data_IF_862770168850
#
_entry.id   IF_862770168850
#
_cell.length_a   1.000
_cell.length_b   1.000
_cell.length_c   1.000
_cell.angle_alpha   90.00
_cell.angle_beta   90.00
_cell.angle_gamma   90.00
#
_symmetry.space_group_name_H-M   'P 1'
#
loop_
_entity.id
_entity.type
_entity.pdbx_description
1 polymer ?
#
# COMPACT_ATOMS: atom_id res chain seq x y z
N UNK A 1 -18.59 -16.43 -2.14
CA UNK A 1 -16.92 -16.58 -1.54
C UNK A 1 -17.13 -15.02 -1.89
N UNK A 2 -16.07 -14.20 -0.69
CA UNK A 2 -15.56 -13.13 -0.55
C UNK A 2 -14.57 -13.15 -1.92
N UNK A 3 -14.38 -12.41 -2.90
CA UNK A 3 -13.26 -12.39 -4.01
C UNK A 3 -12.22 -11.50 -3.33
N UNK A 4 -11.21 -12.03 -3.49
CA UNK A 4 -9.56 -11.51 -3.44
C UNK A 4 -9.02 -10.45 -4.52
N UNK A 5 -9.00 -9.54 -3.27
CA UNK A 5 -8.49 -8.11 -4.25
C UNK A 5 -7.41 -7.83 -4.97
N UNK A 6 -6.99 -7.58 -6.24
CA UNK A 6 -5.91 -7.21 -6.98
C UNK A 6 -5.29 -5.93 -6.45
N UNK A 7 -4.47 -5.69 -5.56
CA UNK A 7 -3.73 -4.27 -5.26
C UNK A 7 -2.46 -4.09 -6.09
N UNK A 8 -2.60 -3.25 -6.69
CA UNK A 8 -1.02 -2.97 -7.90
C UNK A 8 -0.10 -2.32 -6.63
N UNK A 9 0.85 -2.74 -6.59
CA UNK A 9 1.88 -2.62 -5.68
C UNK A 9 2.96 -1.54 -6.25
N UNK A 10 2.88 -0.13 -5.76
CA UNK A 10 3.39 1.15 -6.49
C UNK A 10 2.96 1.03 -7.34
N UNK A 11 1.54 1.34 -8.10
CA UNK A 11 0.88 0.81 -9.08
C UNK A 11 1.46 -0.08 -10.00
N UNK A 12 1.08 -0.35 -11.50
CA UNK A 12 1.20 -1.40 -12.13
C UNK A 12 3.33 -1.29 -12.62
N UNK A 13 3.73 -1.80 -11.41
CA UNK A 13 5.55 -1.14 -10.96
C UNK A 13 6.64 -2.68 -12.12
N UNK A 14 5.78 -3.74 -12.62
CA UNK A 14 6.40 -4.58 -13.04
C UNK A 14 6.70 -4.21 -14.28
N UNK A 15 5.89 -3.15 -14.89
CA UNK A 15 6.16 -3.14 -16.20
C UNK A 15 6.19 -1.18 -16.68
N UNK A 16 6.19 -0.53 -15.18
CA UNK A 16 6.06 0.23 -15.85
C UNK A 16 7.15 1.09 -14.99
N UNK A 17 7.42 2.57 -14.42
CA UNK A 17 8.29 2.96 -12.93
C UNK A 17 7.15 3.08 -12.34
N UNK A 18 8.00 2.15 -11.12
CA UNK A 18 6.99 2.36 -9.61
C UNK A 18 6.55 3.79 -9.05
N UNK A 19 5.76 3.78 -8.13
CA UNK A 19 5.28 5.14 -7.76
C UNK A 19 5.24 6.30 -8.48
N UNK A 20 5.00 6.17 -10.02
CA UNK A 20 4.79 7.01 -10.81
C UNK A 20 3.34 7.19 -11.31
N UNK A 21 2.78 8.81 -11.75
CA UNK A 21 1.37 8.80 -12.28
C UNK A 21 0.85 7.68 -13.09
N UNK A 22 1.95 7.33 -14.61
CA UNK A 22 1.89 6.23 -14.65
C UNK A 22 1.71 4.97 -14.70
N UNK A 23 2.30 4.40 -13.36
CA UNK A 23 1.87 3.27 -13.02
C UNK A 23 0.82 2.93 -12.51
N UNK A 24 0.12 4.53 -12.00
CA UNK A 24 -0.79 4.18 -11.46
C UNK A 24 -2.08 4.31 -12.47
N UNK A 25 -2.01 5.01 -13.30
CA UNK A 25 -3.18 5.01 -14.64
C UNK A 25 -3.13 3.55 -14.48
N UNK A 26 -1.59 2.73 -15.12
CA UNK A 26 -2.18 1.74 -16.12
C UNK A 26 -2.48 0.58 -14.86
N UNK A 27 -2.51 0.79 -13.49
CA UNK A 27 -3.37 -0.06 -12.91
C UNK A 27 -4.51 -0.20 -12.61
N UNK A 28 -5.13 0.93 -12.51
CA UNK A 28 -6.33 1.60 -13.17
C UNK A 28 -6.82 1.13 -13.99
N UNK A 29 -6.01 0.96 -15.48
CA UNK A 29 -6.89 1.07 -16.72
C UNK A 29 -6.99 -0.83 -16.88
N UNK A 30 -5.89 -1.30 -16.44
CA UNK A 30 -6.43 -3.16 -16.75
C UNK A 30 -7.27 -3.63 -15.35
N UNK A 31 -7.45 -2.82 -14.44
CA UNK A 31 -8.64 -2.90 -13.57
C UNK A 31 -8.29 -3.54 -12.18
N UNK A 32 -7.39 -3.38 -11.63
CA UNK A 32 -7.19 -3.36 -10.78
C UNK A 32 -8.01 -2.93 -9.34
N UNK A 33 -8.14 -3.46 -8.38
CA UNK A 33 -9.00 -3.32 -7.63
C UNK A 33 -8.52 -2.19 -6.56
N UNK A 34 -7.18 -2.30 -6.25
CA UNK A 34 -6.53 -1.29 -5.56
C UNK A 34 -5.62 -0.65 -6.17
N UNK A 35 -4.73 0.52 -5.54
CA UNK A 35 -3.38 0.95 -5.81
C UNK A 35 -2.90 1.06 -4.44
N UNK A 36 -1.23 0.44 -4.13
CA UNK A 36 -0.76 0.35 -2.85
C UNK A 36 0.76 1.44 -3.15
N UNK A 37 1.20 2.19 -2.12
CA UNK A 37 1.89 3.02 -2.54
C UNK A 37 2.58 3.74 -1.35
N UNK A 38 3.57 4.53 -1.16
CA UNK A 38 4.53 4.98 -0.08
C UNK A 38 4.89 6.09 0.44
N UNK A 39 4.76 6.70 1.21
CA UNK A 39 4.73 8.14 1.53
C UNK A 39 5.47 8.63 2.41
N UNK A 40 6.41 9.54 1.86
CA UNK A 40 7.15 10.35 2.59
C UNK A 40 6.80 12.16 3.19
N UNK A 41 7.73 12.95 3.48
CA UNK A 41 7.73 13.92 3.77
C UNK A 41 8.75 14.40 3.14
N UNK A 42 8.44 15.89 2.25
CA UNK A 42 9.78 16.88 2.06
C UNK A 42 9.73 17.98 2.95
N UNK A 43 11.13 18.65 2.92
CA UNK A 43 11.45 19.48 3.74
C UNK A 43 10.42 20.84 4.22
N UNK A 44 9.59 20.91 2.96
CA UNK A 44 8.29 21.96 3.00
C UNK A 44 7.42 21.57 3.52
N UNK A 45 7.23 20.44 3.77
CA UNK A 45 6.39 19.77 4.39
C UNK A 45 5.13 18.78 3.11
N UNK A 46 5.31 19.06 2.32
CA UNK A 46 4.58 18.59 0.79
C UNK A 46 4.85 16.58 1.49
N UNK A 47 3.44 16.15 1.50
CA UNK A 47 3.73 14.42 1.02
C UNK A 47 3.58 13.89 -0.60
N UNK A 48 4.89 13.48 -0.41
CA UNK A 48 5.21 12.60 -2.03
C UNK A 48 5.35 11.05 -1.53
N UNK A 49 5.13 10.57 -3.02
CA UNK A 49 5.33 9.32 -3.05
C UNK A 49 6.61 8.93 -3.79
N UNK A 50 7.00 7.84 -2.88
CA UNK A 50 8.62 7.05 -3.08
C UNK A 50 8.66 6.19 -1.86
N UNK A 51 9.11 5.07 -2.40
CA UNK A 51 9.92 3.67 -1.47
C UNK A 51 10.74 4.00 -0.60
N UNK A 52 11.66 4.19 -1.37
CA UNK A 52 12.83 4.26 -0.53
C UNK A 52 13.30 6.04 0.48
N UNK A 53 14.00 5.88 1.45
CA UNK A 53 14.02 7.68 1.96
C UNK A 53 14.68 8.16 0.98
N UNK A 54 15.59 7.70 0.23
CA UNK A 54 16.31 8.76 -1.18
C UNK A 54 15.95 8.40 -2.46
N UNK A 55 16.13 9.15 -2.99
CA UNK A 55 15.97 9.41 -4.41
C UNK A 55 16.52 8.47 -5.50
N UNK A 56 17.86 7.81 -4.81
CA UNK A 56 18.93 7.49 -5.63
C UNK A 56 18.41 6.31 -6.77
N UNK A 57 17.59 5.70 -6.19
CA UNK A 57 17.07 3.94 -6.95
C UNK A 57 16.27 4.20 -7.71
N UNK A 58 15.66 5.35 -7.83
CA UNK A 58 14.31 5.29 -8.59
C UNK A 58 14.31 6.90 -9.54
N UNK A 59 15.15 7.97 -9.06
CA UNK A 59 15.26 8.78 -9.96
C UNK A 59 16.96 9.32 -10.45
N UNK A 60 16.83 9.99 -11.84
CA UNK A 60 18.49 10.31 -12.13
C UNK A 60 18.71 11.28 -10.94
N UNK A 61 18.89 11.66 -9.77
CA UNK A 61 19.08 12.49 -8.82
C UNK A 61 19.71 12.04 -7.69
N UNK A 62 20.31 12.17 -6.35
CA UNK A 62 20.39 11.59 -5.31
C UNK A 62 20.46 12.41 -4.06
N UNK A 63 20.26 11.67 -2.76
CA UNK A 63 20.05 12.04 -1.40
C UNK A 63 18.43 11.74 -0.95
N UNK A 64 18.29 12.56 0.21
CA UNK A 64 17.50 12.35 0.96
C UNK A 64 16.47 12.73 0.51
N UNK A 65 14.74 12.23 0.96
CA UNK A 65 13.55 13.07 0.15
C UNK A 65 13.74 14.42 1.08
N UNK A 66 13.62 14.28 2.41
CA UNK A 66 13.19 15.15 3.61
C UNK A 66 14.56 16.36 3.29
N UNK A 67 15.40 16.69 2.43
CA UNK A 67 16.33 17.59 2.50
C UNK A 67 15.95 18.27 1.40
N UNK A 68 15.00 17.89 0.38
CA UNK A 68 14.47 18.85 -0.89
C UNK A 68 13.31 18.99 -0.81
N UNK A 69 12.08 20.34 -1.27
CA UNK A 69 11.46 20.72 -1.33
C UNK A 69 11.04 20.39 -2.29
N UNK A 70 9.61 20.13 -2.51
CA UNK A 70 8.90 19.31 -3.41
C UNK A 70 9.00 19.98 -5.01
N UNK A 71 9.37 20.93 -4.98
CA UNK A 71 9.41 21.53 -6.30
C UNK A 71 10.98 20.66 -6.80
N UNK A 72 11.98 21.43 -6.20
CA UNK A 72 13.18 20.62 -5.86
C UNK A 72 13.39 19.40 -6.75
N UNK A 73 12.28 18.61 -5.97
CA UNK A 73 12.12 17.06 -6.65
C UNK A 73 11.32 16.70 -8.22
N UNK A 74 10.58 17.61 -8.37
CA UNK A 74 9.91 17.65 -9.48
C UNK A 74 11.05 18.05 -10.64
N UNK A 75 12.01 18.09 -10.21
CA UNK A 75 12.91 18.68 -11.34
C UNK A 75 14.25 17.02 -12.05
N UNK A 76 13.69 16.19 -11.15
CA UNK A 76 14.55 14.70 -11.29
C UNK A 76 13.77 13.95 -12.16
N UNK A 77 13.87 12.89 -13.15
CA UNK A 77 13.33 12.09 -13.35
C UNK A 77 12.91 10.52 -12.96
N UNK A 78 11.90 10.63 -12.35
CA UNK A 78 11.08 9.23 -12.20
C UNK A 78 11.45 8.15 -13.19
N UNK A 79 11.87 8.32 -14.17
CA UNK A 79 12.31 6.75 -15.04
C UNK A 79 10.31 7.67 -16.87
N UNK A 80 10.95 6.96 -17.65
CA UNK A 80 9.85 7.48 -18.82
C UNK A 80 9.95 8.71 -18.62
N UNK A 81 10.30 9.80 -18.00
CA UNK A 81 9.91 11.15 -18.28
C UNK A 81 9.22 11.67 -16.73
N UNK A 82 8.71 10.39 -16.07
CA UNK A 82 7.69 11.12 -15.11
C UNK A 82 8.60 11.48 -13.87
N UNK A 83 7.60 12.05 -12.97
CA UNK A 83 7.86 12.69 -11.74
C UNK A 83 8.01 12.17 -10.65
N UNK A 84 8.21 12.07 -9.42
CA UNK A 84 7.78 11.76 -7.86
C UNK A 84 6.75 12.78 -7.93
N UNK A 85 5.44 12.13 -7.57
CA UNK A 85 4.41 12.53 -7.24
C UNK A 85 4.44 13.13 -6.32
N UNK A 86 3.37 14.10 -5.59
CA UNK A 86 2.36 14.44 -4.52
C UNK A 86 1.43 13.49 -4.29
N UNK A 87 1.29 13.33 -2.95
CA UNK A 87 -0.10 12.58 -2.57
C UNK A 87 -1.50 13.11 -3.00
N UNK A 88 -1.39 14.59 -3.03
CA UNK A 88 -2.56 15.50 -3.95
C UNK A 88 -2.51 14.78 -5.04
N UNK A 89 -1.42 14.65 -5.92
CA UNK A 89 -1.71 14.56 -7.37
C UNK A 89 -2.31 13.31 -7.30
N UNK A 90 -2.31 12.02 -6.74
CA UNK A 90 -2.76 10.99 -6.87
C UNK A 90 -4.29 10.85 -6.49
N UNK A 91 -4.47 11.58 -5.44
CA UNK A 91 -6.03 11.07 -4.33
C UNK A 91 -6.55 12.09 -5.59
N UNK A 92 -6.74 13.29 -6.14
CA UNK A 92 -7.12 14.01 -7.07
C UNK A 92 -7.73 13.02 -7.97
N UNK A 93 -6.69 12.38 -8.77
CA UNK A 93 -6.75 11.17 -9.77
C UNK A 93 -7.60 10.04 -9.22
N UNK A 94 -7.69 9.63 -8.03
CA UNK A 94 -8.72 8.46 -7.25
C UNK A 94 -9.47 8.81 -6.97
N UNK A 95 -10.55 10.34 -6.41
CA UNK A 95 -11.29 10.79 -5.72
C UNK A 95 -12.85 9.52 -6.44
N UNK A 96 -12.85 9.57 -7.58
CA UNK A 96 -13.89 9.40 -8.51
C UNK A 96 -13.79 7.82 -9.23
N UNK A 97 -12.94 6.93 -8.46
CA UNK A 97 -12.42 6.26 -9.42
C UNK A 97 -13.04 4.92 -7.82
N UNK A 98 -13.90 5.31 -7.04
CA UNK A 98 -13.98 3.90 -6.31
C UNK A 98 -13.30 2.67 -6.50
N UNK A 99 -12.25 2.87 -6.13
CA UNK A 99 -10.67 1.94 -5.90
C UNK A 99 -9.88 1.79 -4.35
N UNK A 100 -9.69 0.79 -3.99
CA UNK A 100 -8.76 0.78 -2.75
C UNK A 100 -7.47 1.76 -2.74
N UNK A 101 -7.20 2.50 -1.98
CA UNK A 101 -6.30 3.16 -2.15
C UNK A 101 -5.34 2.50 -0.52
N UNK A 102 -4.18 1.65 -0.69
CA UNK A 102 -3.04 1.46 0.38
C UNK A 102 -2.39 2.43 0.83
N UNK A 103 -2.42 3.36 1.49
CA UNK A 103 -1.28 4.23 1.77
C UNK A 103 -0.22 4.02 2.96
N UNK A 104 1.19 3.65 2.65
CA UNK A 104 2.35 2.91 3.31
C UNK A 104 2.65 4.29 4.12
N UNK A 105 2.80 4.52 5.27
CA UNK A 105 3.58 5.74 6.44
C UNK A 105 4.82 5.21 6.22
N UNK A 106 6.20 5.54 5.36
CA UNK A 106 7.33 5.59 5.46
C UNK A 106 8.13 6.08 6.46
N UNK A 107 7.78 5.75 8.18
CA UNK A 107 8.57 6.54 9.18
C UNK A 107 9.03 5.13 9.93
N UNK A 108 9.27 4.37 9.48
CA UNK A 108 9.96 3.49 10.55
C UNK A 108 11.60 3.79 10.56
N UNK A 109 11.94 4.42 9.17
CA UNK A 109 13.33 4.73 8.82
C UNK A 109 13.53 6.18 9.72
N UNK A 110 12.53 6.88 9.48
CA UNK A 110 12.85 8.56 9.07
C UNK A 110 11.63 8.45 9.80
N UNK A 111 11.42 9.20 11.08
CA UNK A 111 10.28 9.96 12.21
C UNK A 111 9.99 11.46 11.39
N UNK A 112 9.07 11.16 10.40
CA UNK A 112 8.37 12.32 9.78
C UNK A 112 7.59 13.02 11.01
N UNK A 113 7.72 14.06 11.59
CA UNK A 113 6.34 14.55 12.61
C UNK A 113 5.06 15.10 11.64
N UNK A 114 3.92 14.36 12.19
CA UNK A 114 2.65 14.80 11.67
C UNK A 114 2.39 13.96 10.48
N UNK A 115 3.54 13.01 9.78
CA UNK A 115 2.09 12.01 8.77
C UNK A 115 1.74 11.71 8.93
N UNK A 116 1.40 11.05 10.09
CA UNK A 116 0.09 10.65 10.12
C UNK A 116 -0.99 11.73 10.15
N UNK A 117 -1.06 12.48 11.01
CA UNK A 117 -2.17 13.46 11.04
C UNK A 117 -2.62 14.44 9.52
N UNK A 118 -1.00 14.63 9.14
CA UNK A 118 -1.03 15.14 7.73
C UNK A 118 -1.71 14.35 6.49
N UNK A 119 -1.62 13.04 6.43
CA UNK A 119 -1.97 11.68 5.63
C UNK A 119 -4.04 11.24 5.32
N UNK A 120 -4.17 11.68 7.41
CA UNK A 120 -5.42 11.78 7.49
C UNK A 120 -6.34 12.89 6.71
N UNK A 121 -5.58 14.22 7.07
CA UNK A 121 -6.60 15.52 6.74
C UNK A 121 -6.41 15.37 5.46
N UNK A 122 -5.50 14.93 4.50
CA UNK A 122 -5.65 14.77 2.93
C UNK A 122 -6.73 13.67 2.68
N UNK A 123 -6.92 12.61 3.56
CA UNK A 123 -8.08 11.33 3.03
C UNK A 123 -9.15 12.41 3.01
N UNK A 124 -9.25 13.12 4.10
CA UNK A 124 -10.65 13.62 4.76
C UNK A 124 -10.78 14.93 3.20
N UNK A 125 -9.99 15.61 3.16
CA UNK A 125 -9.98 16.97 1.72
C UNK A 125 -10.27 16.28 0.30
N UNK A 126 -9.81 15.08 0.08
CA UNK A 126 -10.06 14.29 -0.78
C UNK A 126 -11.55 13.39 -1.03
N UNK A 127 -12.30 13.30 0.32
CA UNK A 127 -13.41 12.75 0.49
C UNK A 127 -13.05 10.92 0.71
N UNK A 128 -11.87 10.38 0.43
CA UNK A 128 -11.34 8.74 0.39
C UNK A 128 -11.75 7.90 1.54
N UNK A 129 -11.87 8.66 2.31
CA UNK A 129 -11.93 7.76 3.44
C UNK A 129 -12.62 6.61 3.88
N UNK A 130 -13.29 6.04 2.60
CA UNK A 130 -14.08 4.89 2.99
C UNK A 130 -13.42 3.48 1.78
N UNK A 131 -12.50 4.45 1.06
CA UNK A 131 -11.68 3.77 0.50
C UNK A 131 -10.17 3.62 0.18
N UNK A 132 -9.88 4.02 1.63
CA UNK A 132 -8.00 4.10 1.94
C UNK A 132 -8.05 3.03 3.28
N UNK A 133 -6.86 2.41 2.97
CA UNK A 133 -6.15 1.49 4.23
C UNK A 133 -4.67 2.23 4.64
N UNK A 134 -4.57 3.00 5.51
CA UNK A 134 -3.05 3.57 6.21
C UNK A 134 -2.52 2.51 6.52
N UNK A 135 -1.04 1.97 6.20
CA UNK A 135 -0.53 0.60 6.71
C UNK A 135 0.98 1.61 6.93
N UNK A 136 1.87 0.80 7.92
CA UNK A 136 3.08 1.07 8.13
C UNK A 136 3.68 -0.41 8.94
N UNK A 137 5.27 -0.36 8.53
CA UNK A 137 5.82 -1.33 9.56
C UNK A 137 6.04 -0.35 10.80
N UNK A 138 5.75 0.12 10.91
CA UNK A 138 5.98 1.15 12.54
C UNK A 138 4.80 0.94 12.97
N UNK A 139 4.11 -0.46 13.76
CA UNK A 139 2.72 -0.25 13.92
C UNK A 139 2.51 0.65 14.98
N UNK A 140 3.48 1.55 16.08
CA UNK A 140 2.97 2.51 16.92
C UNK A 140 2.61 3.81 16.03
N UNK A 141 2.60 3.73 15.07
CA UNK A 141 2.10 4.58 13.87
C UNK A 141 0.78 4.67 14.06
N UNK A 142 0.45 3.07 13.12
CA UNK A 142 -1.00 3.02 13.01
C UNK A 142 -1.62 2.63 14.46
N UNK A 143 -1.04 2.80 15.97
CA UNK A 143 -2.18 3.33 16.93
C UNK A 143 -2.06 4.58 17.27
N UNK A 144 -1.07 5.43 16.34
CA UNK A 144 -1.33 6.56 16.19
C UNK A 144 -2.37 7.43 15.24
N UNK A 145 -2.66 6.65 14.24
CA UNK A 145 -3.66 6.94 13.40
C UNK A 145 -4.94 7.01 14.00
N UNK A 146 -4.97 5.57 14.84
CA UNK A 146 -6.66 5.49 15.69
C UNK A 146 -6.64 6.34 16.87
N UNK A 147 -6.19 6.86 17.21
CA UNK A 147 -5.97 7.97 18.12
C UNK A 147 -6.70 9.33 17.50
N UNK A 148 -6.01 9.82 16.47
CA UNK A 148 -6.67 10.61 15.84
C UNK A 148 -8.17 10.66 14.93
N UNK A 149 -8.30 9.12 14.63
CA UNK A 149 -9.12 8.49 13.81
C UNK A 149 -9.49 7.12 14.08
N UNK A 150 -10.47 6.77 15.02
CA UNK A 150 -10.82 5.62 14.83
C UNK A 150 -11.39 4.81 13.87
N UNK A 151 -11.94 5.66 13.32
CA UNK A 151 -12.63 5.00 11.93
C UNK A 151 -11.92 4.99 10.64
N UNK A 152 -10.82 5.33 10.42
CA UNK A 152 -9.77 5.54 9.45
C UNK A 152 -9.37 4.02 9.26
N UNK A 153 -9.38 2.86 8.51
CA UNK A 153 -8.65 1.73 8.30
C UNK A 153 -7.21 1.55 8.44
N UNK A 154 -7.00 0.47 8.86
CA UNK A 154 -5.21 0.16 9.35
C UNK A 154 -5.10 -1.05 8.82
N UNK A 155 -3.58 -1.16 8.36
CA UNK A 155 -2.72 -2.59 8.27
C UNK A 155 -1.54 -2.46 8.84
N UNK A 156 -1.35 -3.61 9.44
CA UNK A 156 -0.09 -3.49 10.06
C UNK A 156 0.84 -4.54 8.97
N UNK A 157 1.89 -3.81 8.63
CA UNK A 157 3.17 -4.84 7.53
C UNK A 157 3.92 -5.15 8.46
N UNK A 158 4.57 -6.32 8.32
CA UNK A 158 5.38 -7.00 9.08
C UNK A 158 6.01 -8.12 8.04
N UNK A 159 7.34 -8.19 8.07
CA UNK A 159 8.40 -9.08 7.22
C UNK A 159 8.63 -10.24 8.14
N UNK A 160 8.53 -10.35 9.31
CA UNK A 160 8.99 -11.04 10.75
C UNK A 160 8.07 -12.18 11.23
N UNK A 161 7.96 -13.55 11.63
CA UNK A 161 7.07 -14.00 12.05
C UNK A 161 6.29 -13.64 13.87
N UNK A 162 5.30 -13.55 13.28
CA UNK A 162 4.44 -12.60 14.77
C UNK A 162 3.57 -13.72 15.09
N UNK A 163 3.89 -14.28 16.71
CA UNK A 163 2.63 -15.62 17.39
C UNK A 163 1.43 -14.89 17.66
N UNK A 164 0.54 -15.42 16.41
CA UNK A 164 -0.62 -15.18 17.23
C UNK A 164 -1.33 -13.70 16.73
N UNK A 165 -1.00 -13.77 15.43
CA UNK A 165 -0.93 -12.64 14.51
C UNK A 165 -2.04 -11.89 14.77
N UNK A 166 -3.10 -12.37 14.24
CA UNK A 166 -5.21 -12.38 14.88
C UNK A 166 -4.82 -11.83 15.81
N UNK A 167 -4.58 -11.96 17.04
CA UNK A 167 -4.73 -11.57 18.59
C UNK A 167 -4.08 -9.90 18.69
N UNK A 168 -2.67 -10.47 18.41
CA UNK A 168 -2.06 -9.01 18.14
C UNK A 168 -2.76 -8.16 17.48
N UNK A 169 -3.14 -8.15 16.46
CA UNK A 169 -3.93 -7.03 15.57
C UNK A 169 -4.99 -6.73 16.31
N UNK A 170 -5.58 -7.29 16.71
CA UNK A 170 -7.01 -6.84 17.53
C UNK A 170 -6.38 -6.21 18.46
N UNK A 171 -5.66 -6.75 19.30
CA UNK A 171 -4.73 -5.79 21.03
C UNK A 171 -4.75 -4.37 20.10
N UNK A 172 -3.79 -4.24 18.75
CA UNK A 172 -3.51 -2.77 18.55
C UNK A 172 -4.63 -2.01 17.88
N UNK A 173 -5.77 -2.84 17.32
CA UNK A 173 -6.80 -1.92 16.85
C UNK A 173 -6.85 -1.87 15.54
N UNK A 174 -6.03 -2.71 14.84
CA UNK A 174 -5.90 -2.74 13.03
C UNK A 174 -6.98 -3.43 12.74
N UNK A 175 -7.24 -3.17 11.46
CA UNK A 175 -8.37 -3.43 10.50
C UNK A 175 -7.89 -4.78 9.63
N UNK A 176 -6.29 -4.43 9.20
CA UNK A 176 -6.23 -5.47 8.16
C UNK A 176 -4.70 -5.60 9.05
N UNK A 177 -4.26 -7.02 8.63
CA UNK A 177 -2.49 -7.51 8.66
C UNK A 177 -2.15 -7.75 7.23
N UNK A 178 -0.58 -6.90 6.79
CA UNK A 178 -0.30 -7.38 5.18
C UNK A 178 1.42 -7.54 5.54
N UNK A 179 1.14 -9.51 5.62
CA UNK A 179 2.16 -10.45 5.95
C UNK A 179 3.27 -10.49 4.58
N UNK A 180 4.46 -10.39 5.22
CA UNK A 180 5.25 -10.75 3.88
C UNK A 180 4.43 -12.32 3.32
N UNK A 181 3.95 -12.18 2.44
CA UNK A 181 3.39 -13.61 1.82
C UNK A 181 3.89 -14.72 2.39
N UNK A 182 5.20 -15.56 2.68
CA UNK A 182 5.55 -16.38 2.91
C UNK A 182 5.49 -16.79 4.05
N UNK A 183 4.63 -15.85 5.07
CA UNK A 183 4.64 -16.01 6.35
C UNK A 183 2.69 -16.41 7.26
N UNK A 184 1.83 -16.62 5.99
CA UNK A 184 0.90 -16.91 5.76
C UNK A 184 0.75 -18.14 4.93
N UNK A 185 1.18 -18.88 4.22
CA UNK A 185 1.23 -20.10 3.78
C UNK A 185 0.45 -21.26 4.17
N UNK A 186 -0.29 -21.14 5.44
CA UNK A 186 -0.40 -22.40 5.92
C UNK A 186 -2.32 -21.90 6.02
N UNK A 187 -2.81 -22.93 6.58
CA UNK A 187 -4.30 -22.83 6.92
C UNK A 187 -4.71 -22.15 8.32
N UNK A 188 -3.91 -22.54 8.98
CA UNK A 188 -3.93 -22.54 10.78
C UNK A 188 -3.55 -21.10 11.15
N UNK A 189 -2.38 -20.66 10.24
CA UNK A 189 -2.09 -18.84 10.56
C UNK A 189 -3.66 -18.16 9.64
N UNK A 190 -3.97 -18.55 8.78
CA UNK A 190 -5.02 -17.70 8.08
C UNK A 190 -6.30 -17.97 9.15
N UNK A 191 -6.05 -19.05 9.39
CA UNK A 191 -7.71 -19.00 10.26
C UNK A 191 -7.48 -18.28 11.68
N UNK A 192 -6.13 -18.06 12.25
CA UNK A 192 -6.25 -17.43 13.43
C UNK A 192 -6.34 -15.88 13.46
N UNK A 193 -5.74 -15.56 11.92
CA UNK A 193 -6.13 -14.36 12.02
C UNK A 193 -7.33 -13.91 11.57
N UNK A 194 -8.22 -14.20 10.73
CA UNK A 194 -9.24 -14.55 10.24
C UNK A 194 -10.83 -14.23 11.94
N UNK A 195 -10.15 -15.23 12.62
CA UNK A 195 -11.25 -15.75 13.72
C UNK A 195 -11.15 -14.21 14.72
N UNK A 196 -10.40 -13.55 14.28
CA UNK A 196 -9.87 -12.68 15.34
C UNK A 196 -10.48 -11.07 14.13
N UNK A 197 -11.39 -11.37 13.14
CA UNK A 197 -11.89 -10.49 11.92
C UNK A 197 -10.87 -9.58 11.49
N UNK A 198 -9.85 -9.78 11.19
CA UNK A 198 -9.05 -9.46 10.90
C UNK A 198 -8.51 -9.76 9.18
N UNK A 199 -8.54 -9.03 8.35
CA UNK A 199 -8.30 -8.40 6.88
C UNK A 199 -6.59 -9.16 6.81
N UNK A 200 -6.83 -9.83 5.68
CA UNK A 200 -5.44 -10.75 4.89
C UNK A 200 -5.21 -9.95 3.77
N UNK A 201 -3.65 -8.92 4.06
CA UNK A 201 -3.04 -8.41 2.19
C UNK A 201 -2.30 -8.75 1.90
N UNK A 202 -1.78 -9.56 1.55
CA UNK A 202 0.02 -10.10 1.61
C UNK A 202 0.93 -9.22 0.73
N UNK A 203 2.10 -9.07 0.86
CA UNK A 203 2.42 -8.21 -0.01
C UNK A 203 3.96 -9.61 -0.60
N UNK A 204 4.86 -9.45 -1.24
CA UNK A 204 4.65 -8.91 -2.39
C UNK A 204 4.80 -10.57 -3.74
N UNK A 205 3.55 -10.03 -3.83
CA UNK A 205 3.36 -11.75 -4.68
C UNK A 205 3.40 -11.40 -6.15
N UNK A 206 4.56 -11.61 -6.87
CA UNK A 206 4.81 -11.75 -8.79
C UNK A 206 4.81 -13.49 -9.29
N UNK A 207 4.35 -14.32 -8.51
CA UNK A 207 4.14 -15.58 -8.93
C UNK A 207 2.85 -16.13 -8.89
N UNK A 208 2.10 -16.60 -10.59
CA UNK A 208 1.07 -17.02 -10.34
C UNK A 208 0.82 -18.59 -9.70
N UNK A 209 2.05 -18.83 -9.12
CA UNK A 209 1.97 -20.13 -8.26
C UNK A 209 1.27 -20.20 -7.05
N UNK A 210 2.01 -19.19 -6.34
CA UNK A 210 1.65 -18.47 -5.13
C UNK A 210 0.44 -17.65 -5.15
N UNK A 211 0.00 -16.90 -6.22
CA UNK A 211 -1.24 -15.86 -6.03
C UNK A 211 -2.28 -16.93 -5.84
N UNK A 212 -2.16 -18.32 -6.92
CA UNK A 212 -3.21 -19.02 -6.80
C UNK A 212 -3.19 -19.65 -5.36
N UNK A 213 -2.72 -20.10 -4.57
CA UNK A 213 -2.20 -20.95 -3.47
C UNK A 213 -3.00 -20.01 -2.49
N UNK A 214 -2.61 -18.33 -2.22
CA UNK A 214 -2.77 -17.77 -1.55
C UNK A 214 -4.72 -17.52 -1.52
N UNK A 215 -4.87 -17.58 -3.11
CA UNK A 215 -6.34 -17.19 -3.07
C UNK A 215 -7.21 -18.75 -2.54
N UNK A 216 -6.71 -19.60 -2.77
CA UNK A 216 -7.37 -20.49 -2.44
C UNK A 216 -7.45 -21.00 -0.30
N UNK A 217 -6.44 -20.43 -0.13
CA UNK A 217 -5.98 -20.02 1.04
C UNK A 217 -6.97 -19.25 2.07
N UNK A 218 -7.62 -18.40 0.79
CA UNK A 218 -8.47 -17.46 1.49
C UNK A 218 -8.14 -16.18 1.79
N UNK A 219 -6.92 -15.30 1.34
CA UNK A 219 -6.76 -13.85 1.60
C UNK A 219 -7.55 -13.26 0.81
N UNK A 220 -7.50 -12.03 1.82
CA UNK A 220 -8.59 -10.95 1.51
C UNK A 220 -7.97 -10.10 0.19
N UNK A 221 -6.70 -9.84 0.12
CA UNK A 221 -5.82 -9.09 -1.17
C UNK A 221 -4.79 -9.70 -1.31
N UNK A 222 -4.09 -9.33 -2.13
CA UNK A 222 -2.80 -9.60 -2.79
C UNK A 222 -2.29 -8.55 -3.68
N UNK A 223 -0.85 -8.17 -2.76
CA UNK A 223 -0.17 -6.87 -3.73
C UNK A 223 0.87 -7.25 -4.49
N UNK A 224 0.99 -6.88 -5.73
CA UNK A 224 1.75 -7.39 -6.59
C UNK A 224 2.38 -6.64 -7.34
N UNK A 225 3.01 -6.68 -8.36
CA UNK A 225 4.06 -5.65 -9.33
C UNK A 225 3.27 -5.73 -10.58
N UNK A 226 2.62 -7.14 -10.48
CA UNK A 226 2.22 -7.68 -12.10
C UNK A 226 0.46 -7.93 -12.22
N UNK A 227 -0.11 -6.98 -11.78
CA UNK A 227 -1.82 -6.87 -11.47
C UNK A 227 -2.56 -7.77 -12.62
N UNK A 228 -2.02 -7.73 -13.96
CA UNK A 228 -2.41 -8.18 -15.09
C UNK A 228 -2.23 -9.54 -14.35
N UNK A 229 -1.45 -9.98 -13.93
CA UNK A 229 -1.16 -11.67 -14.25
C UNK A 229 -1.97 -12.25 -13.13
N UNK A 230 -2.31 -11.53 -12.17
CA UNK A 230 -3.10 -11.52 -10.94
C UNK A 230 -4.36 -11.58 -11.54
N UNK A 231 -4.81 -10.53 -12.34
CA UNK A 231 -6.41 -10.82 -12.65
C UNK A 231 -6.29 -11.78 -13.87
N UNK A 232 -5.63 -12.80 -14.32
CA UNK A 232 -5.37 -13.49 -15.12
C UNK A 232 -5.84 -14.67 -14.71
N UNK A 233 -5.36 -14.98 -13.24
CA UNK A 233 -5.51 -16.03 -12.62
C UNK A 233 -7.04 -15.51 -11.67
N UNK A 234 -7.16 -14.69 -11.08
CA UNK A 234 -8.55 -14.58 -10.43
C UNK A 234 -10.03 -14.99 -11.28
N UNK A 235 -10.01 -14.49 -12.65
CA UNK A 235 -10.57 -14.96 -13.99
C UNK A 235 -10.62 -16.16 -14.08
N UNK A 236 -9.62 -16.90 -14.73
CA UNK A 236 -9.48 -18.52 -14.61
C UNK A 236 -10.42 -19.19 -13.13
N UNK A 237 -10.03 -18.98 -12.63
CA UNK A 237 -10.69 -19.44 -10.98
C UNK A 237 -12.41 -19.08 -10.77
N UNK A 238 -13.08 -18.13 -11.21
CA UNK A 238 -14.00 -17.69 -11.15
C UNK A 238 -14.92 -18.74 -12.37
N UNK A 239 -14.20 -18.48 -13.10
CA UNK A 239 -15.00 -19.24 -14.58
C UNK A 239 -14.68 -20.88 -14.53
N UNK A 240 -14.50 -21.73 -13.45
CA UNK A 240 -15.07 -22.95 -12.97
C UNK A 240 -16.32 -23.54 -11.93
#
# INVERSE_FOLDING_TARGET
>A
MIRTLNIAHRGFSGMYPENTMEAFKKAVEIGSDGIETDLHITKDGVIVICHDETIDRTTDGSGFIKDYTYRELTEFNAGHGEKIPSLDELMDYMKDKNLLLNLELKNDVIPYENLERSTIDKIYEYGLKKNVIVSSFNHNSMQKVKKYDSSIKTGLLYGSPIHNPGEYAKRIGADALHPLFSLVMDKATINDIKRNGILINVYTVNEKSYMKKLIDLGVDGIITNYPNLLKDVIEKLTDK
#
